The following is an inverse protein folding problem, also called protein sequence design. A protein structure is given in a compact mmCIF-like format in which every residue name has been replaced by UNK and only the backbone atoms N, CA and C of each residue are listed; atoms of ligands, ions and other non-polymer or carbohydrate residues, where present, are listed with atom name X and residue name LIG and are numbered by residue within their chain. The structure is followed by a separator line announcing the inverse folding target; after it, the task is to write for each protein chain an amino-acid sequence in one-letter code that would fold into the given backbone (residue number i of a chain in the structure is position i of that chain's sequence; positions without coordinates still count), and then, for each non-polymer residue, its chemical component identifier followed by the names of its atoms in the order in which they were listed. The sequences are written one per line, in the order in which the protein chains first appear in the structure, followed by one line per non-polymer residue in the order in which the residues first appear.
data_IF_058237239182
#
_entry.id   IF_058237239182
#
_cell.length_a   1.000
_cell.length_b   1.000
_cell.length_c   1.000
_cell.angle_alpha   90.00
_cell.angle_beta   90.00
_cell.angle_gamma   90.00
#
_symmetry.space_group_name_H-M   'P 1'
#
loop_
_entity.id
_entity.type
_entity.pdbx_description
1 polymer ?
#
# COMPACT_ATOMS: atom_id res chain seq x y z
N UNK A 1 15.33 2.95 6.73
CA UNK A 1 14.33 2.92 7.74
C UNK A 1 14.14 1.53 8.44
N UNK A 2 13.72 1.86 9.70
CA UNK A 2 12.63 0.97 10.23
C UNK A 2 11.16 0.89 10.05
N UNK A 3 10.09 -0.14 10.70
CA UNK A 3 8.82 -0.12 10.75
C UNK A 3 8.26 1.27 11.71
N UNK A 4 8.74 1.69 12.14
CA UNK A 4 8.28 2.77 13.16
C UNK A 4 8.43 4.02 12.63
N UNK A 5 9.36 4.32 11.87
CA UNK A 5 9.73 5.21 11.03
C UNK A 5 8.73 5.75 9.58
N UNK A 6 8.60 4.69 9.10
CA UNK A 6 7.46 3.97 7.99
C UNK A 6 6.20 4.44 8.29
N UNK A 7 5.83 3.82 9.38
CA UNK A 7 3.98 4.56 9.58
C UNK A 7 4.03 5.80 10.12
N UNK A 8 5.67 6.26 10.86
CA UNK A 8 6.00 7.71 10.68
C UNK A 8 5.32 8.62 9.71
N UNK A 9 6.09 8.00 9.07
CA UNK A 9 5.97 8.90 7.33
C UNK A 9 4.60 8.66 6.40
N UNK A 10 4.11 7.09 6.91
CA UNK A 10 2.39 7.44 6.40
C UNK A 10 1.96 7.99 7.00
N UNK A 11 1.44 8.48 8.22
CA UNK A 11 1.23 9.76 9.54
C UNK A 11 1.21 10.90 8.77
N UNK A 12 1.71 11.31 7.80
CA UNK A 12 1.85 12.26 7.29
C UNK A 12 1.65 13.00 5.78
N UNK A 13 0.47 11.59 5.65
CA UNK A 13 -0.75 11.20 4.20
C UNK A 13 -1.99 12.90 4.62
N UNK A 14 -2.06 13.77 3.73
CA UNK A 14 -2.92 14.91 3.74
C UNK A 14 -4.37 14.69 3.50
N UNK A 15 -4.98 14.13 4.62
CA UNK A 15 -6.38 13.82 4.10
C UNK A 15 -7.50 15.11 3.98
N UNK A 16 -6.55 16.25 4.74
CA UNK A 16 -7.91 17.11 4.37
C UNK A 16 -7.91 17.51 2.83
N UNK A 17 -6.75 17.05 2.19
CA UNK A 17 -7.03 17.22 0.65
C UNK A 17 -8.07 16.01 -0.06
N UNK A 18 -8.36 15.38 0.71
CA UNK A 18 -9.29 14.39 -0.12
C UNK A 18 -9.73 14.50 -1.39
N UNK A 19 -9.98 13.91 -2.19
CA UNK A 19 -10.17 14.02 -3.70
C UNK A 19 -9.21 14.63 -4.70
N UNK A 20 -8.23 15.13 -4.07
CA UNK A 20 -6.54 15.09 -4.93
C UNK A 20 -5.70 14.51 -4.26
N UNK A 21 -5.74 13.22 -4.61
CA UNK A 21 -4.60 11.85 -4.38
C UNK A 21 -3.16 12.44 -4.27
N UNK A 22 -2.92 13.24 -5.69
CA UNK A 22 -1.61 14.14 -5.81
C UNK A 22 -1.16 14.89 -4.28
N UNK A 23 -2.34 16.19 -4.05
CA UNK A 23 -2.01 16.35 -2.96
C UNK A 23 -2.20 15.96 -1.59
N UNK A 24 -2.71 14.83 -1.54
CA UNK A 24 -2.71 13.65 0.18
C UNK A 24 -1.15 13.22 0.13
N UNK A 25 -0.53 12.18 -1.36
CA UNK A 25 0.49 11.96 -0.87
C UNK A 25 1.99 13.09 -1.07
N UNK A 26 1.79 14.57 -1.49
CA UNK A 26 2.39 15.48 -1.12
C UNK A 26 3.70 15.27 -0.28
N UNK A 27 3.27 15.35 1.03
CA UNK A 27 4.31 15.77 2.35
C UNK A 27 4.65 14.13 2.67
N UNK A 28 4.46 13.09 1.91
CA UNK A 28 5.32 12.02 1.79
C UNK A 28 6.27 11.90 0.70
N UNK A 29 5.91 12.36 -0.23
CA UNK A 29 7.06 12.10 -1.11
C UNK A 29 8.16 13.08 -0.97
N UNK A 30 7.60 14.62 -0.44
CA UNK A 30 8.68 15.60 -0.42
C UNK A 30 9.48 15.15 0.88
N UNK A 31 8.90 14.73 2.02
CA UNK A 31 10.07 14.16 2.75
C UNK A 31 11.14 13.23 2.18
N UNK A 32 10.09 12.09 1.62
CA UNK A 32 11.10 10.71 1.61
C UNK A 32 12.52 11.40 -0.15
N UNK A 33 12.14 12.60 -0.53
CA UNK A 33 13.17 12.81 -1.20
C UNK A 33 14.46 13.17 -0.63
N UNK A 34 14.44 13.88 0.22
CA UNK A 34 15.02 13.75 1.61
C UNK A 34 15.82 13.07 1.92
N UNK A 35 15.54 12.33 1.64
CA UNK A 35 15.96 11.09 2.40
C UNK A 35 17.06 10.01 1.77
N UNK A 36 17.99 9.01 2.09
CA UNK A 36 18.78 8.50 1.58
C UNK A 36 18.19 7.25 0.42
N UNK A 37 18.91 7.23 -0.36
CA UNK A 37 18.24 6.32 -1.57
C UNK A 37 18.23 4.98 -1.11
N UNK A 38 18.87 4.44 -0.28
CA UNK A 38 18.47 3.08 0.82
C UNK A 38 17.45 3.22 1.83
N UNK A 39 17.32 4.65 2.18
CA UNK A 39 16.56 4.66 3.52
C UNK A 39 14.57 4.64 2.54
N UNK A 40 14.49 5.40 1.08
CA UNK A 40 13.59 5.14 -0.17
C UNK A 40 13.18 3.38 -0.39
N UNK A 41 14.15 2.68 -0.62
CA UNK A 41 14.16 1.20 -1.38
C UNK A 41 13.66 0.75 0.25
N UNK A 42 14.04 0.91 1.18
CA UNK A 42 13.73 0.17 2.47
C UNK A 42 11.78 0.62 2.90
N UNK A 43 11.60 2.12 2.49
CA UNK A 43 10.26 2.46 2.63
C UNK A 43 9.48 1.71 1.31
N UNK A 44 9.96 1.33 0.48
CA UNK A 44 9.42 0.22 -0.48
C UNK A 44 8.99 -1.00 -0.25
N UNK A 45 10.19 -1.86 0.51
CA UNK A 45 10.02 -3.01 0.93
C UNK A 45 9.07 -3.31 1.65
N UNK A 46 8.82 -1.83 2.78
CA UNK A 46 8.35 -2.28 4.18
C UNK A 46 6.77 -2.15 3.78
N UNK A 47 6.37 -1.40 2.59
CA UNK A 47 5.04 -1.11 2.02
C UNK A 47 4.58 -2.02 1.00
N UNK A 48 5.29 -2.79 0.38
CA UNK A 48 5.00 -4.18 -0.41
C UNK A 48 5.07 -5.20 0.91
N UNK A 49 5.94 -5.14 1.88
CA UNK A 49 5.59 -6.44 2.65
C UNK A 49 4.43 -5.95 3.75
N UNK A 50 3.92 -5.45 3.73
CA UNK A 50 2.92 -4.96 4.38
C UNK A 50 1.29 -5.14 3.49
N UNK A 51 1.21 -4.86 2.31
CA UNK A 51 0.54 -5.01 1.35
C UNK A 51 0.45 -6.37 1.22
N UNK A 52 1.25 -7.43 1.13
CA UNK A 52 1.53 -8.55 0.93
C UNK A 52 1.19 -9.03 1.92
N UNK A 53 1.23 -8.59 3.07
CA UNK A 53 1.07 -9.72 4.10
C UNK A 53 -1.01 -9.72 4.22
N UNK A 54 -1.57 -8.35 3.81
CA UNK A 54 -2.77 -8.19 3.77
C UNK A 54 -3.20 -9.17 2.38
N UNK A 55 -2.28 -9.95 0.88
CA UNK A 55 -2.77 -10.53 0.55
C UNK A 55 -3.37 -11.35 0.76
N UNK A 56 -4.74 -11.88 1.10
CA UNK A 56 -5.53 -13.33 1.54
C UNK A 56 -6.85 -13.35 1.03
N UNK A 57 -6.82 -14.48 0.49
CA UNK A 57 -8.47 -15.21 0.23
C UNK A 57 -9.74 -14.28 1.27
N UNK A 58 -9.03 -14.98 2.59
CA UNK A 58 -9.79 -13.70 3.62
C UNK A 58 -10.10 -12.56 3.38
N UNK A 59 -9.11 -11.50 3.36
CA UNK A 59 -9.16 -10.34 2.94
C UNK A 59 -10.06 -9.74 1.26
N UNK A 60 -9.58 -10.77 0.69
CA UNK A 60 -10.64 -9.73 -0.75
C UNK A 60 -11.58 -10.60 -0.88
N UNK A 61 -12.33 -11.40 0.40
CA UNK A 61 -13.73 -11.95 0.40
C UNK A 61 -14.33 -10.51 0.57
N UNK A 62 -13.93 -9.29 1.16
CA UNK A 62 -14.14 -8.46 2.43
C UNK A 62 -14.41 -6.83 2.13
N UNK A 63 -13.41 -6.85 0.83
CA UNK A 63 -13.30 -5.49 -0.10
C UNK A 63 -14.58 -4.70 -0.68
N UNK A 64 -16.08 -5.55 -0.25
CA UNK A 64 -17.01 -4.72 -0.80
C UNK A 64 -17.55 -5.63 -2.77
N UNK A 65 -18.05 -4.30 -3.11
CA UNK A 65 -18.93 -5.15 -4.47
C UNK A 65 -17.54 -5.89 -5.41
N UNK A 66 -16.52 -5.49 -5.44
CA UNK A 66 -15.65 -6.19 -5.86
C UNK A 66 -14.86 -7.60 -5.50
N UNK A 67 -15.50 -7.86 -4.36
CA UNK A 67 -15.31 -8.87 -3.64
C UNK A 67 -14.83 -10.16 -3.85
N UNK A 68 -13.59 -11.20 -3.91
CA UNK A 68 -13.40 -12.21 -4.56
C UNK A 68 -14.69 -13.24 -3.85
N UNK A 69 -15.49 -13.70 -4.73
CA UNK A 69 -16.55 -14.86 -4.62
C UNK A 69 -15.72 -16.59 -4.72
N UNK A 70 -15.13 -16.87 -6.25
CA UNK A 70 -14.60 -17.92 -6.04
C UNK A 70 -14.38 -17.73 -7.55
N UNK A 71 -13.76 -18.64 -8.47
CA UNK A 71 -12.42 -18.91 -9.49
C UNK A 71 -13.51 -19.35 -10.57
N UNK A 72 -14.69 -19.24 -10.47
CA UNK A 72 -15.59 -18.75 -11.48
C UNK A 72 -15.76 -17.21 -11.78
N UNK A 73 -15.66 -16.69 -11.02
CA UNK A 73 -16.12 -15.51 -11.37
C UNK A 73 -15.49 -14.25 -11.45
N UNK A 74 -15.43 -13.15 -12.21
CA UNK A 74 -14.43 -12.36 -12.34
C UNK A 74 -13.78 -11.75 -10.85
N UNK A 75 -12.70 -11.64 -11.01
CA UNK A 75 -11.73 -10.89 -9.79
C UNK A 75 -10.70 -10.15 -10.02
N UNK A 76 -11.11 -8.40 -9.93
CA UNK A 76 -10.07 -7.24 -10.06
C UNK A 76 -9.13 -7.53 -9.13
N UNK A 77 -7.27 -8.28 -9.96
CA UNK A 77 -6.41 -7.58 -8.75
C UNK A 77 -6.09 -6.97 -8.73
N UNK A 78 -6.03 -5.45 -9.07
CA UNK A 78 -5.99 -4.01 -9.58
C UNK A 78 -6.76 -3.52 -7.90
N UNK A 79 -8.04 -3.87 -8.19
CA UNK A 79 -8.92 -3.64 -7.50
C UNK A 79 -8.55 -3.62 -5.80
N UNK A 80 -8.50 -5.08 -5.72
CA UNK A 80 -7.81 -5.70 -4.13
C UNK A 80 -6.77 -4.92 -4.00
N UNK A 81 -5.27 -4.55 -4.80
CA UNK A 81 -4.73 -4.00 -4.75
C UNK A 81 -4.32 -2.47 -4.09
N UNK A 82 -5.35 -2.20 -4.74
CA UNK A 82 -6.13 -0.94 -4.54
C UNK A 82 -6.67 -0.68 -2.84
N UNK A 83 -7.46 -1.90 -2.50
CA UNK A 83 -8.35 -1.67 -1.36
C UNK A 83 -7.30 -1.71 -0.22
N UNK A 84 -6.04 -2.47 -0.21
CA UNK A 84 -4.83 -3.07 0.35
C UNK A 84 -4.48 -1.96 0.72
N UNK A 85 -4.32 -0.93 -0.41
CA UNK A 85 -3.18 0.10 -0.09
C UNK A 85 -3.89 1.37 1.27
N UNK A 86 -5.32 1.30 0.97
CA UNK A 86 -6.33 1.90 1.96
C UNK A 86 -6.37 1.92 3.43
N UNK A 87 -5.70 0.31 3.84
CA UNK A 87 -5.92 0.09 5.07
C UNK A 87 -4.24 0.29 5.47
N UNK A 88 -3.47 0.22 4.82
CA UNK A 88 -2.16 0.35 4.61
C UNK A 88 -1.64 2.20 5.15
N UNK A 89 -2.48 3.16 4.11
CA UNK A 89 -2.51 4.32 3.97
C UNK A 89 -3.53 5.08 5.50
N UNK A 90 -4.37 4.54 5.84
CA UNK A 90 -5.05 5.03 7.42
C UNK A 90 -4.06 3.80 8.51
N UNK A 91 -2.40 3.90 8.50
CA UNK A 91 -1.94 3.87 9.83
C UNK A 91 -1.78 2.20 10.36
N UNK A 92 -0.83 2.26 10.44
CA UNK A 92 -0.49 0.82 11.71
C UNK A 92 -1.94 0.56 12.56
N UNK A 93 -2.62 1.38 12.93
CA UNK A 93 -3.44 0.53 14.11
C UNK A 93 -4.53 -0.32 13.04
N UNK A 94 -4.90 0.57 12.09
CA UNK A 94 -5.84 -0.09 10.99
C UNK A 94 -5.44 -1.31 10.65
N UNK A 95 -3.87 -1.31 10.21
CA UNK A 95 -3.15 -1.83 9.30
C UNK A 95 -2.57 -3.46 10.65
N UNK A 96 -2.84 -3.51 11.58
CA UNK A 96 -2.88 -4.40 12.60
C UNK A 96 -4.01 -5.02 12.61
N UNK A 97 -5.18 -4.27 12.41
CA UNK A 97 -6.60 -4.60 12.86
C UNK A 97 -7.41 -5.35 12.13
N UNK A 98 -7.10 -5.16 11.02
CA UNK A 98 -7.42 -5.46 9.47
C UNK A 98 -6.34 -6.92 9.47
N UNK A 99 -5.39 -6.91 9.29
CA UNK A 99 -4.65 -7.98 9.12
C UNK A 99 -5.41 -9.22 9.95
N UNK A 100 -5.46 -8.90 11.43
CA UNK A 100 -6.22 -10.21 12.44
C UNK A 100 -7.76 -10.39 12.00
N UNK A 101 -8.48 -9.55 11.21
CA UNK A 101 -10.03 -9.14 11.31
C UNK A 101 -10.35 -9.15 9.93
N UNK A 102 -10.62 -9.80 9.29
CA UNK A 102 -10.21 -9.75 7.85
C UNK A 102 -11.76 -8.95 7.25
N UNK A 103 -13.16 -9.42 8.22
CA UNK A 103 -14.11 -8.97 7.79
C UNK A 103 -14.60 -8.01 8.25
N UNK A 104 -14.01 -7.07 8.74
CA UNK A 104 -13.78 -5.54 9.00
C UNK A 104 -13.15 -4.35 7.92
N UNK A 105 -12.65 -5.54 6.94
CA UNK A 105 -11.74 -4.66 5.86
C UNK A 105 -12.69 -3.44 5.08
N UNK A 106 -11.94 -1.90 5.06
CA UNK A 106 -12.94 -0.70 4.31
C UNK A 106 -13.56 -1.32 3.61
N UNK A 107 -14.78 -0.64 3.07
CA UNK A 107 -15.73 -1.52 1.29
C UNK A 107 -15.31 -0.77 0.58
N UNK A 108 -15.73 -1.32 -0.58
CA UNK A 108 -15.68 0.40 -1.82
C UNK A 108 -14.83 1.23 -1.50
N UNK A 109 -13.73 0.99 -1.36
CA UNK A 109 -12.13 1.84 -1.09
C UNK A 109 -11.08 1.99 -1.60
N UNK A 110 -10.51 2.64 -2.52
CA UNK A 110 -9.29 2.39 -2.96
C UNK A 110 -8.43 3.57 -2.47
N UNK A 111 -7.02 3.36 -2.49
CA UNK A 111 -6.09 4.44 -2.56
C UNK A 111 -4.36 4.62 -2.79
N UNK A 112 -4.53 3.91 -4.60
CA UNK A 112 -3.56 3.58 -5.45
C UNK A 112 -2.52 4.40 -5.36
N UNK A 113 -2.69 5.62 -5.03
CA UNK A 113 -1.41 7.02 -4.82
C UNK A 113 -0.63 6.13 -4.16
N UNK A 114 -0.20 5.87 -3.28
CA UNK A 114 0.39 5.40 -1.92
C UNK A 114 1.38 4.46 -2.80
N UNK A 115 1.45 3.47 -3.78
CA UNK A 115 1.82 2.96 -4.49
C UNK A 115 3.21 3.58 -5.08
N UNK A 116 2.85 5.07 -5.60
CA UNK A 116 3.94 5.88 -6.31
C UNK A 116 5.33 6.15 -5.35
N UNK A 117 4.74 6.61 -3.91
CA UNK A 117 5.51 8.11 -3.51
C UNK A 117 6.86 7.55 -2.91
N UNK A 118 7.51 6.33 -3.11
CA UNK A 118 8.98 6.17 -3.00
C UNK A 118 9.47 6.23 -4.38
N UNK A 119 9.05 5.75 -5.68
CA UNK A 119 9.12 6.20 -6.71
C UNK A 119 9.32 7.93 -7.05
N UNK A 120 8.33 8.53 -7.24
CA UNK A 120 8.32 10.30 -7.04
C UNK A 120 9.53 10.43 -6.41
N UNK A 121 9.35 10.45 -4.95
CA UNK A 121 10.38 10.69 -3.82
C UNK A 121 12.19 10.42 -4.93
N UNK A 122 12.27 9.33 -5.31
CA UNK A 122 13.38 9.40 -6.22
C UNK A 122 13.49 9.67 -7.09
N UNK A 123 12.75 10.21 -7.81
CA UNK A 123 12.78 10.46 -9.28
C UNK A 123 13.09 12.06 -9.17
N UNK A 124 12.13 12.70 -7.97
CA UNK A 124 11.83 14.05 -7.80
C UNK A 124 13.62 14.22 -7.41
N UNK A 125 14.50 13.48 -6.68
CA UNK A 125 15.62 13.89 -5.99
C UNK A 125 16.55 13.47 -7.02
N UNK A 126 16.95 12.44 -7.77
CA UNK A 126 18.25 12.04 -8.39
C UNK A 126 17.99 12.16 -9.91
N UNK A 127 16.66 12.88 -10.55
CA UNK A 127 16.57 13.48 -11.78
C UNK A 127 16.86 11.92 -12.51
N UNK A 128 16.37 10.62 -11.71
CA UNK A 128 16.55 10.09 -12.96
C UNK A 128 15.29 8.92 -13.10
N UNK A 129 15.11 8.11 -13.39
CA UNK A 129 14.20 6.55 -13.59
C UNK A 129 14.33 5.91 -12.37
N UNK A 130 13.35 5.52 -11.96
CA UNK A 130 13.07 4.54 -11.35
C UNK A 130 13.41 3.16 -11.67
N UNK A 131 14.42 2.85 -10.90
CA UNK A 131 14.04 0.95 -11.51
C UNK A 131 14.52 0.24 -10.54
N UNK A 132 14.33 0.68 -9.56
CA UNK A 132 14.41 -0.39 -7.94
C UNK A 132 13.46 -1.62 -8.15
N UNK A 133 13.80 -2.51 -7.73
CA UNK A 133 12.51 -3.78 -7.37
C UNK A 133 12.38 -4.26 -5.79
N UNK A 134 11.19 -4.02 -5.31
CA UNK A 134 11.49 -4.39 -4.04
C UNK A 134 10.92 -5.98 -3.92
N UNK A 135 12.34 -6.75 -3.10
CA UNK A 135 12.26 -8.18 -3.11
C UNK A 135 10.97 -8.81 -2.47
N UNK A 136 10.10 -8.01 -1.72
CA UNK A 136 8.74 -8.44 -1.55
C UNK A 136 7.36 -8.24 -2.82
N UNK A 137 6.94 -8.90 -3.98
CA UNK A 137 6.32 -9.01 -4.57
C UNK A 137 4.66 -8.77 -3.70
N UNK A 138 4.13 -7.65 -3.85
CA UNK A 138 2.76 -7.00 -3.14
C UNK A 138 1.58 -7.14 -4.08
N UNK A 139 1.92 -7.92 -5.60
CA UNK A 139 0.97 -8.17 -6.31
C UNK A 139 -0.22 -9.11 -5.58
N UNK A 140 -1.22 -9.41 -6.48
CA UNK A 140 -2.09 -10.54 -5.79
C UNK A 140 -2.06 -11.17 -6.09
N UNK A 141 -2.36 -12.29 -5.56
CA UNK A 141 -1.86 -13.46 -5.36
C UNK A 141 -0.41 -13.92 -4.90
N UNK A 142 0.57 -13.22 -4.65
CA UNK A 142 1.35 -13.33 -4.46
C UNK A 142 1.82 -13.89 -3.10
N UNK A 143 1.08 -13.89 -1.91
CA UNK A 143 1.11 -14.56 -1.01
C UNK A 143 0.61 -15.63 -1.03
N UNK A 144 1.14 -16.74 -2.04
CA UNK A 144 0.83 -18.15 -2.03
C UNK A 144 0.18 -18.74 -0.95
N UNK A 145 0.49 -18.51 0.32
CA UNK A 145 0.07 -19.15 1.64
C UNK A 145 -1.32 -18.72 2.28
N UNK A 146 -1.53 -17.36 1.66
CA UNK A 146 -2.69 -16.36 1.72
C UNK A 146 -4.01 -17.06 1.13
N UNK A 147 -3.87 -17.56 0.01
CA UNK A 147 -4.57 -17.85 -1.06
C UNK A 147 -4.81 -19.57 -1.26
N UNK A 148 -4.13 -20.25 -0.02
CA UNK A 148 -4.45 -21.64 0.21
C UNK A 148 -6.46 -22.08 0.82
#
# INVERSE_FOLDING_TARGET
MNENEFWSIIGMLNWEESGDDEAVVEPVVDLLSQKSDEEIFQFEEILAQKLHALDTKAHAKEIGEDAYVNEKKYFSVDSFLYSRCVVVANGKELFQHILENPKEFPKDMEFEAILYVAQEAYEQKNDKEWEYVSPTDYETYKNISGWQ
#
